data_IF_192339746487
#
_entry.id   IF_192339746487
#
_cell.length_a   1.000
_cell.length_b   1.000
_cell.length_c   1.000
_cell.angle_alpha   90.00
_cell.angle_beta   90.00
_cell.angle_gamma   90.00
#
_symmetry.space_group_name_H-M   'P 1'
#
loop_
_entity.id
_entity.type
_entity.pdbx_description
1 polymer ?
#
# COMPACT_ATOMS: atom_id res chain seq x y z
N UNK A 1 -18.73 -22.71 -5.07
CA UNK A 1 -18.29 -21.22 -4.57
C UNK A 1 -17.31 -21.33 -4.01
N UNK A 2 -15.92 -21.23 -4.21
CA UNK A 2 -14.94 -22.23 -3.37
C UNK A 2 -13.92 -21.25 -2.42
N UNK A 3 -13.99 -22.02 -1.88
CA UNK A 3 -13.06 -21.08 -0.27
C UNK A 3 -11.87 -21.24 -0.56
N UNK A 4 -11.36 -22.06 -1.46
CA UNK A 4 -9.66 -22.09 -1.68
C UNK A 4 -9.90 -20.50 -2.50
N UNK A 5 -10.68 -19.88 -3.57
CA UNK A 5 -10.14 -18.63 -4.07
C UNK A 5 -10.47 -17.39 -3.41
N UNK A 6 -11.20 -17.28 -2.39
CA UNK A 6 -11.44 -15.86 -1.53
C UNK A 6 -10.60 -15.94 -0.47
N UNK A 7 -9.44 -17.55 0.11
CA UNK A 7 -8.42 -17.22 0.61
C UNK A 7 -7.33 -16.72 -0.13
N UNK A 8 -7.01 -17.31 -1.28
CA UNK A 8 -5.84 -16.53 -2.45
C UNK A 8 -5.85 -15.22 -2.33
N UNK A 9 -7.70 -14.52 -2.37
CA UNK A 9 -7.26 -13.17 -2.24
C UNK A 9 -7.08 -12.13 -1.22
N UNK A 10 -7.62 -12.90 0.20
CA UNK A 10 -7.70 -12.29 1.15
C UNK A 10 -5.89 -12.57 1.69
N UNK A 11 -4.99 -13.86 1.06
CA UNK A 11 -4.09 -13.57 1.29
C UNK A 11 -2.73 -12.76 0.29
N UNK A 12 -3.19 -12.58 -0.58
CA UNK A 12 -3.05 -11.41 -1.53
C UNK A 12 -2.93 -9.76 -1.11
N UNK A 13 -4.07 -9.14 -0.70
CA UNK A 13 -4.55 -8.30 -0.03
C UNK A 13 -3.63 -7.91 0.95
N UNK A 14 -3.16 -8.60 2.27
CA UNK A 14 -2.51 -8.93 3.14
C UNK A 14 -1.18 -8.84 2.55
N UNK A 15 -0.38 -9.51 1.67
CA UNK A 15 0.35 -8.89 1.36
C UNK A 15 1.03 -7.51 0.86
N UNK A 16 0.02 -7.04 -0.33
CA UNK A 16 0.15 -5.79 -0.51
C UNK A 16 0.05 -4.75 0.83
N UNK A 17 -0.63 -5.22 1.86
CA UNK A 17 -0.98 -4.01 2.49
C UNK A 17 0.39 -4.10 3.59
N UNK A 18 1.06 -5.33 3.61
CA UNK A 18 2.18 -5.29 4.77
C UNK A 18 3.07 -4.40 3.51
N UNK A 19 3.31 -4.39 2.49
CA UNK A 19 4.18 -3.89 1.24
C UNK A 19 4.17 -2.49 1.33
N UNK A 20 2.77 -2.18 1.30
CA UNK A 20 2.63 -0.94 1.22
C UNK A 20 3.29 0.30 2.82
N UNK A 21 2.44 -0.53 3.86
CA UNK A 21 2.97 0.12 4.89
C UNK A 21 4.60 -0.14 5.50
N UNK A 22 5.25 -0.63 4.69
CA UNK A 22 7.00 -1.29 5.09
C UNK A 22 7.91 0.31 5.22
N UNK A 23 8.94 0.02 5.64
CA UNK A 23 9.37 1.56 5.93
C UNK A 23 10.13 1.58 4.60
N UNK A 24 10.33 0.98 3.87
CA UNK A 24 10.49 0.78 2.11
C UNK A 24 10.16 1.74 1.93
N UNK A 25 8.55 1.84 1.53
CA UNK A 25 7.44 2.47 1.17
C UNK A 25 7.54 3.98 1.45
N UNK A 26 6.79 3.91 2.80
CA UNK A 26 6.41 5.05 3.91
C UNK A 26 7.70 5.73 4.05
N UNK A 27 9.00 5.10 3.95
CA UNK A 27 10.30 6.09 4.45
C UNK A 27 10.58 6.86 3.40
N UNK A 28 10.18 6.84 2.04
CA UNK A 28 10.12 7.56 0.72
C UNK A 28 9.28 8.54 0.47
N UNK A 29 8.00 8.47 1.05
CA UNK A 29 7.12 9.32 1.07
C UNK A 29 7.33 10.11 1.78
N UNK A 30 7.61 10.28 2.99
CA UNK A 30 8.36 10.79 4.23
C UNK A 30 9.57 12.32 3.32
N UNK A 31 10.39 10.97 3.08
CA UNK A 31 11.66 11.78 2.17
C UNK A 31 11.22 12.77 0.78
N UNK A 32 10.56 12.30 0.26
CA UNK A 32 9.34 13.12 -1.13
C UNK A 32 8.66 14.32 -0.59
N UNK A 33 7.98 14.36 0.42
CA UNK A 33 6.87 15.28 0.90
C UNK A 33 7.34 15.93 2.13
N UNK A 34 8.89 16.11 2.59
CA UNK A 34 9.29 16.37 3.28
C UNK A 34 8.66 16.06 4.74
N UNK A 35 7.88 15.51 5.30
CA UNK A 35 7.24 14.86 6.19
C UNK A 35 7.94 14.63 7.43
N UNK A 36 8.15 15.59 8.48
CA UNK A 36 8.40 15.81 9.78
C UNK A 36 7.84 14.81 10.93
N UNK A 37 7.72 13.63 10.45
CA UNK A 37 6.96 12.53 11.17
C UNK A 37 7.47 10.83 10.92
N UNK A 38 7.27 10.01 12.06
CA UNK A 38 7.88 8.55 11.40
C UNK A 38 7.35 7.38 11.10
N UNK A 39 7.74 6.77 9.94
CA UNK A 39 6.95 6.08 9.26
C UNK A 39 6.01 5.32 10.40
N UNK A 40 6.05 4.99 11.43
CA UNK A 40 5.03 4.59 12.57
C UNK A 40 3.83 5.16 12.60
N UNK A 41 4.00 6.56 12.44
CA UNK A 41 2.99 8.24 12.31
C UNK A 41 2.51 7.52 11.19
N UNK A 42 2.79 7.48 9.96
CA UNK A 42 2.59 7.67 8.77
C UNK A 42 1.95 6.79 8.75
N UNK A 43 2.35 5.41 8.75
CA UNK A 43 1.00 4.37 9.03
C UNK A 43 -0.23 3.94 10.04
N UNK A 44 0.08 4.49 10.94
CA UNK A 44 -1.26 4.62 11.53
C UNK A 44 -2.46 5.65 10.92
N UNK A 45 -2.13 6.61 10.11
CA UNK A 45 -2.60 7.36 9.20
C UNK A 45 -3.12 6.44 7.71
N UNK A 46 -2.70 5.54 7.63
CA UNK A 46 -3.01 4.48 6.54
C UNK A 46 -4.52 3.88 6.83
N UNK A 47 -4.96 3.73 6.12
CA UNK A 47 -5.92 2.49 6.10
C UNK A 47 -6.21 1.72 5.02
N UNK A 48 -5.93 0.58 5.10
CA UNK A 48 -6.27 -0.55 3.69
C UNK A 48 -7.25 -1.42 3.50
N UNK A 49 -8.60 -1.09 2.60
CA UNK A 49 -9.62 -1.73 2.89
C UNK A 49 -9.88 -2.38 1.51
N UNK A 50 -9.83 -4.01 1.68
CA UNK A 50 -10.17 -4.55 0.60
C UNK A 50 -11.53 -4.81 0.15
N UNK A 51 -12.00 -4.51 -1.15
CA UNK A 51 -13.81 -4.92 -1.40
C UNK A 51 -13.43 -6.47 -1.42
N UNK A 52 -14.84 -7.39 -0.73
CA UNK A 52 -15.01 -8.96 -0.81
C UNK A 52 -14.77 -9.14 -2.29
N UNK A 53 -14.08 -10.45 -2.40
CA UNK A 53 -14.19 -11.16 -3.76
C UNK A 53 -13.42 -10.08 -5.53
N UNK A 54 -12.97 -9.42 -4.50
CA UNK A 54 -12.15 -8.09 -5.75
C UNK A 54 -10.94 -8.54 -5.47
N UNK A 55 -9.80 -8.31 -6.35
CA UNK A 55 -8.35 -7.81 -6.32
C UNK A 55 -8.66 -6.25 -6.01
N UNK A 56 -9.58 -6.05 -5.75
CA UNK A 56 -9.21 -4.28 -5.51
C UNK A 56 -9.27 -3.49 -3.63
N UNK A 57 -8.13 -2.95 -3.79
CA UNK A 57 -8.54 -2.33 -2.52
C UNK A 57 -8.11 -0.93 -2.76
N UNK A 58 -8.68 -0.35 -1.37
CA UNK A 58 -8.63 1.12 -1.26
C UNK A 58 -7.64 1.68 -0.55
N UNK A 59 -7.20 2.68 -0.51
CA UNK A 59 -5.99 3.44 0.35
C UNK A 59 -6.86 4.30 0.80
N UNK A 60 -6.98 4.87 2.25
CA UNK A 60 -7.31 5.76 2.97
C UNK A 60 -6.21 6.63 3.61
N UNK A 61 -6.24 7.77 3.62
CA UNK A 61 -5.31 8.46 4.83
C UNK A 61 -5.54 9.59 5.37
N UNK A 62 -5.87 8.97 7.07
CA UNK A 62 -6.39 10.44 7.33
C UNK A 62 -5.07 11.50 8.25
N UNK A 63 -5.74 12.75 7.85
CA UNK A 63 -4.77 14.09 8.39
C UNK A 63 -5.82 15.07 8.99
N UNK A 64 -5.48 15.88 9.66
CA UNK A 64 -5.94 17.13 10.19
C UNK A 64 -5.89 18.48 8.99
N UNK A 65 -4.94 18.01 7.90
CA UNK A 65 -5.29 19.01 6.82
C UNK A 65 -5.55 17.79 5.35
N UNK A 66 -7.08 18.63 4.60
CA UNK A 66 -6.96 17.51 3.86
C UNK A 66 -6.18 17.48 2.88
N UNK A 67 -5.74 18.65 1.95
CA UNK A 67 -4.52 18.31 1.44
C UNK A 67 -3.55 17.62 1.32
N UNK A 68 -2.94 17.38 2.39
CA UNK A 68 -1.94 16.81 2.72
C UNK A 68 -2.75 15.22 2.99
N UNK A 69 -3.28 15.23 3.25
CA UNK A 69 -3.91 13.52 2.95
C UNK A 69 -3.96 13.48 1.81
N UNK A 70 -4.15 14.15 0.95
CA UNK A 70 -4.53 13.89 -0.71
C UNK A 70 -3.26 13.66 -1.50
N UNK A 71 -2.04 14.20 -1.02
CA UNK A 71 -0.59 14.48 -0.67
C UNK A 71 0.03 13.27 -0.78
N UNK A 72 -0.08 12.57 0.61
CA UNK A 72 -0.03 11.39 0.84
C UNK A 72 -0.71 10.23 0.67
N UNK A 73 -1.58 10.47 0.65
CA UNK A 73 -2.59 9.20 -0.32
C UNK A 73 -1.83 8.88 -1.64
N UNK A 74 -1.69 9.88 -2.48
CA UNK A 74 -1.34 9.67 -4.02
C UNK A 74 0.32 9.25 -3.93
N UNK A 75 0.72 9.86 -3.23
CA UNK A 75 2.07 9.38 -3.10
C UNK A 75 2.62 8.18 -2.48
N UNK A 76 2.22 7.72 -1.66
CA UNK A 76 2.19 6.11 -1.17
C UNK A 76 1.74 5.56 -2.39
N UNK A 77 0.52 5.43 -3.26
CA UNK A 77 -0.28 4.86 -4.40
C UNK A 77 1.42 4.93 -5.55
N UNK A 78 1.51 6.00 -5.68
CA UNK A 78 2.68 6.02 -7.03
C UNK A 78 3.85 5.43 -6.26
N UNK A 79 4.23 5.61 -5.39
CA UNK A 79 5.35 4.67 -4.50
C UNK A 79 5.56 3.70 -4.36
N UNK A 80 4.11 2.46 -4.35
CA UNK A 80 3.78 1.52 -3.75
C UNK A 80 4.43 0.62 -5.44
N UNK A 81 3.41 1.44 -6.30
CA UNK A 81 3.11 1.03 -7.87
C UNK A 81 4.52 1.27 -8.57
N UNK A 82 5.42 1.89 -8.02
CA UNK A 82 6.58 2.01 -8.61
C UNK A 82 7.95 0.93 -8.25
N UNK A 83 7.31 0.32 -7.04
CA UNK A 83 8.77 -0.61 -6.10
C UNK A 83 8.25 -1.94 -6.57
N UNK A 84 6.48 -2.31 -6.93
CA UNK A 84 5.88 -3.24 -7.45
C UNK A 84 6.71 -3.77 -8.46
N UNK A 85 6.89 -2.21 -9.34
CA UNK A 85 7.07 -2.85 -11.21
C UNK A 85 8.16 -3.38 -11.33
N UNK A 86 9.25 -2.63 -10.28
CA UNK A 86 10.54 -2.66 -10.07
C UNK A 86 11.13 -3.90 -9.86
N UNK A 87 10.32 -4.96 -9.30
CA UNK A 87 10.59 -6.50 -8.51
C UNK A 87 9.80 -6.88 -9.61
N UNK A 88 10.88 -8.07 -10.30
CA UNK A 88 10.16 -8.63 -10.69
C UNK A 88 9.21 -10.08 -10.45
N UNK A 89 8.45 -9.64 -11.52
CA UNK A 89 6.66 -10.62 -10.73
C UNK A 89 7.37 -12.02 -10.47
N UNK A 90 7.36 -12.72 -9.28
CA UNK A 90 8.06 -13.41 -8.46
C UNK A 90 7.22 -15.11 -9.20
N UNK A 91 6.34 -14.81 -10.47
CA UNK A 91 5.31 -16.14 -11.54
C UNK A 91 6.93 -15.83 -12.75
N UNK A 92 7.06 -14.63 -13.23
CA UNK A 92 7.88 -14.77 -14.27
C UNK A 92 9.32 -15.08 -13.54
N UNK A 93 10.01 -15.21 -13.13
CA UNK A 93 11.34 -15.60 -12.46
C UNK A 93 11.55 -17.27 -13.18
N UNK A 94 10.36 -17.54 -12.91
CA UNK A 94 9.98 -19.32 -12.90
C UNK A 94 10.04 -20.01 -14.40
N UNK A 95 10.47 -19.18 -15.26
CA UNK A 95 10.26 -19.57 -16.73
C UNK A 95 11.41 -19.93 -17.29
#
# INVERSE_FOLDING_TARGET
>A
MDSIQIKSNIDMINTYSVIIKSPAILGKVIGELDLGQSVDQLSEKITINSQENSQVFSLTVQDSNPTKAVEIANTVSETFQKEIKDEPDPELVLS
#
